data_IF_323552483553
#
_entry.id   IF_323552483553
#
_cell.length_a   1.000
_cell.length_b   1.000
_cell.length_c   1.000
_cell.angle_alpha   90.00
_cell.angle_beta   90.00
_cell.angle_gamma   90.00
#
_symmetry.space_group_name_H-M   'P 1'
#
loop_
_entity.id
_entity.type
_entity.pdbx_description
1 polymer ?
#
# COMPACT_ATOMS: atom_id res chain seq x y z
N UNK A 1 37.94 -8.38 23.62
CA UNK A 1 37.99 -8.34 21.98
C UNK A 1 37.15 -9.24 21.46
N UNK A 2 35.93 -8.93 21.51
CA UNK A 2 34.82 -9.53 20.36
C UNK A 2 35.40 -9.60 18.74
N UNK A 3 35.93 -10.47 17.85
CA UNK A 3 36.40 -10.32 16.51
C UNK A 3 35.34 -10.02 15.90
N UNK A 4 35.40 -8.81 14.79
CA UNK A 4 34.46 -7.98 13.81
C UNK A 4 33.62 -9.43 13.16
N UNK A 5 34.16 -10.56 12.90
CA UNK A 5 33.00 -11.67 12.50
C UNK A 5 32.01 -12.28 13.24
N UNK A 6 32.28 -12.45 14.33
CA UNK A 6 31.30 -12.81 15.61
C UNK A 6 30.39 -11.43 15.59
N UNK A 7 30.71 -10.12 16.16
CA UNK A 7 29.64 -9.54 16.21
C UNK A 7 28.88 -8.95 15.20
N UNK A 8 29.24 -9.28 13.61
CA UNK A 8 28.86 -9.06 12.18
C UNK A 8 27.69 -10.29 12.26
N UNK A 9 28.17 -11.75 13.30
CA UNK A 9 27.15 -13.33 12.89
C UNK A 9 26.07 -12.66 13.70
N UNK A 10 26.06 -12.30 14.71
CA UNK A 10 25.57 -12.10 15.70
C UNK A 10 24.45 -11.27 15.44
N UNK A 11 24.85 -10.23 14.50
CA UNK A 11 23.63 -8.66 14.03
C UNK A 11 23.05 -9.41 12.96
N UNK A 12 23.35 -10.28 11.84
CA UNK A 12 22.62 -11.39 11.37
C UNK A 12 21.77 -11.85 11.76
N UNK A 13 22.25 -13.09 12.73
CA UNK A 13 21.35 -13.86 13.73
C UNK A 13 20.27 -13.08 14.11
N UNK A 14 20.43 -11.43 14.61
CA UNK A 14 19.25 -11.05 15.01
C UNK A 14 18.34 -10.73 14.38
N UNK A 15 19.03 -10.37 13.33
CA UNK A 15 17.59 -9.61 11.63
C UNK A 15 16.97 -10.79 11.43
N UNK A 16 17.61 -12.12 11.16
CA UNK A 16 16.75 -13.49 10.53
C UNK A 16 15.45 -13.51 11.75
N UNK A 17 16.07 -13.40 13.14
CA UNK A 17 15.10 -13.54 14.23
C UNK A 17 13.98 -12.67 14.30
N UNK A 18 14.50 -10.86 13.96
CA UNK A 18 13.16 -10.31 14.06
C UNK A 18 12.53 -10.21 12.54
N UNK A 19 12.76 -11.09 11.54
CA UNK A 19 12.11 -11.01 10.20
C UNK A 19 10.83 -12.18 10.26
N UNK A 20 11.91 -13.27 11.17
CA UNK A 20 11.01 -14.12 11.55
C UNK A 20 9.91 -13.59 12.20
N UNK A 21 9.90 -13.56 13.31
CA UNK A 21 8.71 -13.44 13.96
C UNK A 21 8.09 -12.17 13.70
N UNK A 22 8.07 -11.37 12.50
CA UNK A 22 7.73 -10.50 11.94
C UNK A 22 6.43 -10.96 10.77
N UNK A 23 7.28 -12.65 9.99
CA UNK A 23 6.55 -12.97 9.01
C UNK A 23 5.41 -13.75 10.27
N UNK A 24 6.04 -14.59 11.19
CA UNK A 24 4.79 -15.21 12.10
C UNK A 24 3.93 -15.01 12.66
N UNK A 25 3.71 -13.25 13.21
CA UNK A 25 3.05 -12.34 13.39
C UNK A 25 2.01 -11.74 12.13
N UNK A 26 2.89 -11.60 11.01
CA UNK A 26 2.10 -11.05 9.88
C UNK A 26 0.70 -12.32 9.57
N UNK A 27 0.96 -13.85 9.43
CA UNK A 27 0.48 -14.84 9.19
C UNK A 27 -0.92 -14.81 10.56
N UNK A 28 -0.48 -14.28 11.77
CA UNK A 28 -1.86 -14.28 12.44
C UNK A 28 -2.82 -12.86 12.22
N UNK A 29 -2.13 -11.68 12.00
CA UNK A 29 -3.37 -10.75 11.60
C UNK A 29 -3.93 -11.15 10.71
N UNK A 30 -3.01 -11.43 9.48
CA UNK A 30 -4.49 -11.93 8.22
C UNK A 30 -5.76 -12.24 8.56
N UNK A 31 -5.74 -13.24 9.53
CA UNK A 31 -6.61 -14.04 10.51
C UNK A 31 -7.37 -12.98 11.37
N UNK A 32 -7.36 -12.32 12.03
CA UNK A 32 -7.85 -11.71 12.92
C UNK A 32 -9.07 -10.41 12.50
N UNK A 33 -8.90 -9.90 11.24
CA UNK A 33 -9.59 -8.98 10.27
C UNK A 33 -10.46 -9.84 9.35
N UNK A 34 -11.28 -9.87 9.91
CA UNK A 34 -13.11 -11.25 9.66
C UNK A 34 -13.99 -9.88 8.49
N UNK A 35 -14.18 -8.78 9.92
CA UNK A 35 -15.27 -7.88 9.30
C UNK A 35 -15.18 -6.52 9.56
N UNK A 36 -15.15 -5.03 9.41
CA UNK A 36 -15.07 -3.92 10.01
C UNK A 36 -16.21 -2.75 9.39
N UNK A 37 -16.27 -1.95 9.75
CA UNK A 37 -17.32 -0.89 9.32
C UNK A 37 -16.43 0.78 9.77
N UNK A 38 -16.22 1.18 8.53
CA UNK A 38 -15.34 2.24 8.99
C UNK A 38 -16.12 3.63 7.74
N UNK A 39 -16.19 4.83 8.34
CA UNK A 39 -16.30 5.91 6.95
C UNK A 39 -14.93 5.95 5.85
N UNK A 40 -15.13 6.27 5.08
CA UNK A 40 -14.05 6.37 4.11
C UNK A 40 -14.05 7.25 3.31
N UNK A 41 -12.87 8.10 3.52
CA UNK A 41 -12.67 9.27 2.64
C UNK A 41 -11.57 8.86 1.86
N UNK A 42 -11.83 9.37 0.45
CA UNK A 42 -10.68 9.51 -0.66
C UNK A 42 -10.94 10.80 -1.30
N UNK A 43 -9.71 10.85 -1.20
CA UNK A 43 -8.90 12.31 -2.58
C UNK A 43 -8.14 11.52 -3.49
N UNK A 44 -8.56 11.96 -4.57
CA UNK A 44 -7.39 11.30 -6.17
C UNK A 44 -7.62 12.44 -7.27
N UNK A 45 -6.56 12.72 -7.75
CA UNK A 45 -6.27 13.45 -8.35
C UNK A 45 -5.25 13.02 -9.57
N UNK A 46 -5.96 12.98 -10.93
CA UNK A 46 -5.22 12.96 -12.17
C UNK A 46 -4.55 13.77 -12.99
N UNK A 47 -3.66 14.37 -13.40
CA UNK A 47 -3.24 15.48 -14.36
C UNK A 47 -2.47 14.28 -15.46
N UNK A 48 -3.46 14.71 -16.68
CA UNK A 48 -2.69 14.79 -18.11
C UNK A 48 -1.37 15.60 -18.57
N UNK A 49 -0.28 15.08 -18.30
CA UNK A 49 1.28 15.96 -18.54
C UNK A 49 1.06 15.88 -20.20
N UNK A 50 0.81 14.92 -21.16
CA UNK A 50 1.29 14.86 -22.08
C UNK A 50 -0.15 13.85 -22.70
N UNK A 51 -0.94 14.71 -23.91
CA UNK A 51 -1.44 14.23 -24.66
C UNK A 51 -1.71 14.13 -26.50
N UNK A 52 -1.90 12.99 -26.71
CA UNK A 52 -1.46 12.80 -28.03
C UNK A 52 -3.01 12.98 -28.90
N UNK A 53 -2.96 12.76 -30.16
CA UNK A 53 -4.31 12.86 -31.00
C UNK A 53 -5.01 11.57 -31.04
N UNK A 54 -4.27 10.08 -30.33
CA UNK A 54 -4.51 8.98 -30.16
C UNK A 54 -5.50 8.67 -28.77
N UNK A 55 -5.24 9.52 -27.93
CA UNK A 55 -5.93 9.52 -26.49
C UNK A 55 -7.20 9.96 -26.40
N UNK A 56 -8.19 9.91 -27.20
CA UNK A 56 -9.76 9.41 -27.80
C UNK A 56 -9.92 8.25 -27.72
N UNK A 57 -9.27 7.42 -27.77
CA UNK A 57 -9.53 5.94 -28.46
C UNK A 57 -9.08 4.94 -27.06
N UNK A 58 -9.06 5.63 -26.13
CA UNK A 58 -8.40 4.84 -24.60
C UNK A 58 -10.17 4.76 -23.69
N UNK A 59 -10.27 3.48 -23.73
CA UNK A 59 -11.70 2.86 -24.13
C UNK A 59 -11.90 3.51 -22.60
N UNK A 60 -13.45 4.27 -22.17
CA UNK A 60 -14.13 3.96 -21.04
C UNK A 60 -13.68 4.80 -20.05
N UNK A 61 -12.13 4.95 -19.65
CA UNK A 61 -11.73 5.88 -18.25
C UNK A 61 -12.15 7.16 -18.44
N UNK A 62 -12.41 7.65 -19.33
CA UNK A 62 -12.26 9.33 -20.01
C UNK A 62 -13.14 9.39 -21.01
N UNK A 63 -14.01 9.65 -20.48
CA UNK A 63 -15.02 10.76 -21.37
C UNK A 63 -15.05 12.10 -20.32
N UNK A 64 -13.83 12.38 -20.77
CA UNK A 64 -13.41 13.58 -20.35
C UNK A 64 -13.55 14.79 -21.20
N UNK A 65 -14.00 16.26 -20.79
CA UNK A 65 -14.23 17.52 -21.83
C UNK A 65 -12.95 17.36 -22.29
N UNK A 66 -12.95 17.80 -23.48
CA UNK A 66 -11.65 17.51 -24.75
C UNK A 66 -10.60 18.78 -23.99
N UNK A 67 -10.61 19.68 -23.46
CA UNK A 67 -10.10 20.44 -23.01
C UNK A 67 -9.52 20.61 -21.48
N UNK A 68 -9.85 19.62 -20.84
CA UNK A 68 -9.03 19.59 -19.11
C UNK A 68 -8.14 18.13 -18.93
N UNK A 69 -7.72 19.16 -18.77
CA UNK A 69 -6.04 18.50 -18.09
C UNK A 69 -5.40 17.84 -16.76
N UNK A 70 -6.85 18.23 -16.13
CA UNK A 70 -7.08 18.12 -14.23
C UNK A 70 -8.29 17.66 -14.37
N UNK A 71 -8.24 16.55 -13.59
CA UNK A 71 -9.29 15.83 -12.56
C UNK A 71 -9.16 15.49 -11.21
N UNK A 72 -10.21 15.74 -10.54
CA UNK A 72 -10.20 15.89 -8.75
C UNK A 72 -11.48 14.91 -8.55
N UNK A 73 -11.16 14.37 -7.67
CA UNK A 73 -12.03 13.62 -7.06
C UNK A 73 -12.27 13.61 -5.88
N UNK A 74 -13.07 13.38 -4.80
CA UNK A 74 -13.69 13.62 -3.63
C UNK A 74 -15.24 12.64 -3.26
N UNK A 75 -14.63 11.62 -2.20
CA UNK A 75 -15.56 11.07 -1.86
C UNK A 75 -15.64 10.59 0.13
N UNK A 76 -16.82 10.75 0.28
CA UNK A 76 -17.00 10.25 1.84
C UNK A 76 -18.21 8.87 1.54
N UNK A 77 -17.85 7.82 2.14
CA UNK A 77 -18.37 6.83 1.92
C UNK A 77 -18.47 5.83 3.06
N UNK A 78 -19.44 5.11 3.64
CA UNK A 78 -19.81 4.16 4.61
C UNK A 78 -18.59 2.65 3.22
N UNK A 79 -18.25 2.18 4.74
CA UNK A 79 -16.91 0.79 4.12
C UNK A 79 -17.68 -0.01 4.62
N UNK A 80 -17.70 -1.35 4.12
CA UNK A 80 -17.93 -2.65 5.02
C UNK A 80 -16.79 -3.43 4.42
N UNK A 81 -16.09 -4.19 4.85
CA UNK A 81 -15.27 -5.30 4.79
C UNK A 81 -15.74 -6.39 4.93
N UNK A 82 -15.66 -7.41 4.36
CA UNK A 82 -15.40 -8.76 4.96
C UNK A 82 -14.43 -9.32 4.30
N UNK A 83 -13.62 -10.31 4.79
CA UNK A 83 -12.81 -11.35 4.67
C UNK A 83 -13.16 -12.21 3.34
N UNK A 84 -12.21 -12.36 2.62
CA UNK A 84 -10.83 -12.21 2.14
C UNK A 84 -10.47 -10.81 1.95
N UNK A 85 -11.54 -10.28 0.83
CA UNK A 85 -10.93 -9.18 0.07
C UNK A 85 -12.05 -8.18 -0.02
N UNK A 86 -13.42 -8.34 0.39
CA UNK A 86 -14.59 -7.65 -0.33
C UNK A 86 -14.85 -6.44 0.40
N UNK A 87 -15.01 -5.23 -0.49
CA UNK A 87 -14.66 -4.27 0.18
C UNK A 87 -16.52 -3.55 -0.77
N UNK A 88 -17.16 -3.77 0.32
CA UNK A 88 -18.71 -2.97 -0.02
C UNK A 88 -18.68 -1.61 0.31
N UNK A 89 -18.75 -0.67 -0.80
CA UNK A 89 -18.57 0.77 -0.55
C UNK A 89 -19.65 1.91 -0.90
N UNK A 90 -20.55 2.20 0.12
CA UNK A 90 -21.68 2.93 -0.16
C UNK A 90 -21.29 4.68 -0.34
N UNK A 91 -21.42 5.20 -1.39
CA UNK A 91 -20.73 6.26 -1.55
C UNK A 91 -21.80 7.30 -0.79
N UNK A 92 -21.62 8.32 -0.01
CA UNK A 92 -22.35 9.34 1.20
C UNK A 92 -22.56 10.92 0.17
N UNK A 93 -21.11 11.05 0.47
CA UNK A 93 -21.30 12.50 -0.92
C UNK A 93 -19.72 12.03 -1.39
N UNK A 94 -20.07 13.04 -2.63
CA UNK A 94 -19.52 13.13 -3.82
C UNK A 94 -18.96 14.52 -4.46
N UNK A 95 -17.69 14.38 -4.83
CA UNK A 95 -17.43 16.14 -5.18
C UNK A 95 -16.36 15.69 -6.41
N UNK A 96 -16.47 16.65 -7.95
CA UNK A 96 -15.56 16.11 -8.81
C UNK A 96 -15.53 16.85 -10.36
N UNK A 97 -14.72 16.46 -10.83
CA UNK A 97 -14.51 17.28 -12.39
C UNK A 97 -15.28 15.84 -13.46
N UNK A 98 -15.31 14.70 -12.74
CA UNK A 98 -15.43 13.38 -13.51
C UNK A 98 -16.88 13.80 -13.29
N UNK A 99 -17.92 13.46 -14.04
CA UNK A 99 -19.02 12.57 -14.26
C UNK A 99 -19.85 12.07 -12.22
N UNK A 100 -21.11 11.80 -12.57
CA UNK A 100 -21.43 10.93 -11.94
C UNK A 100 -20.55 10.00 -10.93
N UNK A 101 -20.87 10.09 -9.68
CA UNK A 101 -20.12 9.03 -8.64
C UNK A 101 -20.01 7.64 -9.45
N UNK A 102 -21.26 7.13 -10.01
CA UNK A 102 -21.05 5.87 -10.37
C UNK A 102 -20.56 5.68 -11.80
N UNK A 103 -19.59 6.34 -12.39
CA UNK A 103 -18.96 6.02 -13.50
C UNK A 103 -17.75 5.94 -12.59
N UNK A 104 -16.97 5.54 -11.33
CA UNK A 104 -16.01 5.65 -11.29
C UNK A 104 -15.78 4.43 -10.61
N UNK A 105 -15.13 3.71 -11.79
CA UNK A 105 -15.20 2.02 -11.66
C UNK A 105 -14.16 1.62 -10.98
N UNK A 106 -14.06 0.51 -9.54
CA UNK A 106 -13.43 0.59 -8.74
C UNK A 106 -12.24 0.41 -8.58
N UNK A 107 -11.58 1.78 -8.99
CA UNK A 107 -10.45 2.29 -8.16
C UNK A 107 -9.94 2.14 -7.31
N UNK A 108 -10.82 1.90 -5.89
CA UNK A 108 -10.63 1.49 -4.72
C UNK A 108 -10.66 0.09 -4.62
N UNK A 109 -10.89 -0.58 -5.20
CA UNK A 109 -10.23 -2.06 -5.26
C UNK A 109 -8.84 -2.76 -5.42
N UNK A 110 -8.52 -1.55 -5.91
CA UNK A 110 -6.73 -1.66 -6.35
C UNK A 110 -6.16 -1.08 -4.87
N UNK A 111 -6.87 0.05 -4.24
CA UNK A 111 -6.41 0.80 -3.54
C UNK A 111 -6.19 0.17 -1.78
N UNK A 112 -7.70 -0.47 -2.11
CA UNK A 112 -7.56 -0.95 -0.83
C UNK A 112 -7.14 -2.03 -0.47
N UNK A 113 -5.76 -2.12 0.89
CA UNK A 113 -5.09 -2.62 0.88
C UNK A 113 -5.22 -3.57 2.38
N UNK A 114 -5.25 -5.19 2.27
CA UNK A 114 -4.99 -6.15 3.41
C UNK A 114 -3.25 -5.79 3.16
N UNK A 115 -2.64 -5.20 3.92
CA UNK A 115 -0.98 -5.47 4.20
C UNK A 115 -0.86 -7.13 4.40
N UNK A 116 -0.87 -7.31 5.50
CA UNK A 116 -0.79 -8.93 5.31
C UNK A 116 -1.26 -10.01 4.46
N UNK A 117 -2.19 -9.27 3.53
CA UNK A 117 -2.47 -10.54 2.50
C UNK A 117 -1.56 -11.16 1.62
N UNK A 118 -1.34 -12.45 1.42
CA UNK A 118 -0.34 -12.97 0.34
C UNK A 118 0.16 -11.96 -0.70
N UNK A 119 -1.19 -11.05 -1.25
CA UNK A 119 -1.04 -10.78 -2.36
C UNK A 119 -1.58 -9.31 -2.22
N UNK A 120 -0.96 -8.21 -3.09
CA UNK A 120 -1.44 -6.78 -2.71
C UNK A 120 -1.97 -6.12 -4.16
N UNK A 121 -3.08 -5.31 -3.99
CA UNK A 121 -3.30 -4.99 -5.50
C UNK A 121 -3.73 -5.95 -6.45
N UNK A 122 -4.86 -6.31 -6.04
CA UNK A 122 -5.90 -6.87 -6.88
C UNK A 122 -5.33 -7.94 -7.26
N UNK A 123 -4.35 -8.78 -6.23
CA UNK A 123 -3.59 -10.25 -6.10
C UNK A 123 -2.49 -10.17 -7.30
N UNK A 124 -2.04 -9.00 -7.56
CA UNK A 124 -0.32 -9.08 -8.20
C UNK A 124 0.47 -9.21 -8.07
N UNK A 125 0.74 -8.21 -6.80
CA UNK A 125 2.15 -8.14 -6.53
C UNK A 125 2.39 -8.54 -4.82
N UNK A 126 3.51 -10.06 -4.86
CA UNK A 126 3.72 -10.40 -3.39
C UNK A 126 3.78 -9.23 -2.46
N UNK A 127 3.27 -9.61 -1.33
CA UNK A 127 3.33 -9.15 0.12
C UNK A 127 4.84 -9.37 0.23
N UNK A 128 5.78 -8.15 0.93
CA UNK A 128 6.96 -8.86 1.19
C UNK A 128 6.50 -9.48 2.90
N UNK A 129 5.26 -9.24 3.57
CA UNK A 129 5.03 -10.24 4.51
C UNK A 129 4.31 -11.12 4.39
N UNK A 130 3.85 -12.05 3.01
CA UNK A 130 3.55 -13.48 2.53
C UNK A 130 4.31 -14.12 3.10
N UNK A 131 3.90 -15.36 3.71
CA UNK A 131 4.55 -16.83 4.21
C UNK A 131 5.60 -17.21 2.74
N UNK A 132 7.12 -17.62 3.64
CA UNK A 132 8.24 -17.68 2.37
C UNK A 132 8.04 -16.33 1.60
N UNK A 133 7.97 -15.37 1.75
CA UNK A 133 8.69 -14.00 0.93
C UNK A 133 10.59 -14.08 1.06
N UNK A 134 10.52 -14.38 2.12
CA UNK A 134 12.02 -14.58 2.00
C UNK A 134 12.80 -15.31 0.59
N UNK A 135 12.31 -15.90 0.34
CA UNK A 135 12.75 -16.34 -0.89
C UNK A 135 12.59 -15.57 -2.11
N UNK A 136 12.05 -14.49 -2.07
CA UNK A 136 11.72 -13.59 -3.43
C UNK A 136 12.34 -11.94 -2.92
N UNK A 137 12.47 -12.00 -1.37
CA UNK A 137 12.59 -10.57 -0.98
C UNK A 137 14.23 -10.63 -0.26
N UNK A 138 14.73 -9.83 -0.48
CA UNK A 138 16.10 -9.54 0.99
C UNK A 138 15.68 -8.97 2.02
N UNK A 139 16.14 -8.69 3.47
CA UNK A 139 15.57 -7.78 4.26
C UNK A 139 16.89 -7.15 5.08
N UNK A 140 16.92 -6.03 5.21
CA UNK A 140 18.00 -5.62 5.89
C UNK A 140 17.34 -4.19 6.76
N UNK A 141 17.46 -4.65 8.42
CA UNK A 141 16.95 -3.47 9.18
C UNK A 141 18.24 -2.79 9.39
N UNK A 142 17.73 -1.43 8.67
CA UNK A 142 18.45 0.55 8.62
C UNK A 142 18.84 1.27 9.54
N UNK A 143 18.00 1.13 10.41
CA UNK A 143 17.93 1.28 11.89
C UNK A 143 16.94 0.83 12.72
N UNK A 144 17.39 1.40 14.26
CA UNK A 144 16.03 0.80 15.76
C UNK A 144 15.75 2.39 16.22
N UNK A 145 15.09 2.48 16.77
CA UNK A 145 14.12 3.96 17.27
C UNK A 145 13.06 3.84 18.21
N UNK A 146 12.61 4.04 19.32
CA UNK A 146 11.44 4.34 20.25
C UNK A 146 10.41 5.12 19.73
N UNK A 147 9.40 4.74 19.52
CA UNK A 147 8.09 5.74 19.51
C UNK A 147 7.67 6.38 20.59
N UNK A 148 6.15 7.23 20.51
CA UNK A 148 6.01 7.69 21.59
C UNK A 148 5.98 7.22 23.04
N UNK A 149 5.89 6.04 23.21
CA UNK A 149 5.02 5.15 24.19
C UNK A 149 6.97 4.28 24.75
N UNK A 150 7.72 4.70 24.43
CA UNK A 150 8.93 4.10 24.70
C UNK A 150 9.28 2.54 23.81
N UNK A 151 8.39 1.98 23.01
CA UNK A 151 8.71 0.76 22.46
C UNK A 151 9.74 0.82 21.54
N UNK A 152 10.17 -0.46 21.13
CA UNK A 152 11.11 -0.25 20.11
C UNK A 152 10.48 -0.59 18.69
N UNK A 153 10.73 0.09 17.79
CA UNK A 153 10.71 0.36 16.41
C UNK A 153 12.07 -0.47 15.54
N UNK A 154 11.56 -1.13 14.55
CA UNK A 154 12.41 -1.57 14.02
C UNK A 154 12.01 -1.08 12.55
N UNK A 155 13.28 -0.02 11.71
CA UNK A 155 13.31 0.26 10.28
C UNK A 155 13.96 -1.11 9.13
N UNK A 156 13.10 -1.95 8.49
CA UNK A 156 13.60 -2.68 7.11
C UNK A 156 12.93 -2.24 6.46
N UNK A 157 14.33 -2.33 5.83
CA UNK A 157 14.14 -2.40 3.89
C UNK A 157 13.94 -3.63 3.57
N UNK A 158 13.18 -4.08 2.55
CA UNK A 158 12.82 -4.86 2.21
C UNK A 158 13.33 -4.95 0.27
N UNK A 159 13.78 -5.44 -0.55
CA UNK A 159 14.25 -5.25 -1.87
C UNK A 159 14.51 -6.70 -2.15
N UNK A 160 13.84 -6.88 -3.77
CA UNK A 160 13.48 -7.66 -4.60
C UNK A 160 14.66 -8.80 -4.78
N UNK A 161 15.08 -9.95 -5.03
CA UNK A 161 16.15 -11.12 -5.16
C UNK A 161 16.13 -11.01 -6.43
N UNK A 162 15.30 -10.79 -7.52
CA UNK A 162 15.46 -10.75 -9.00
C UNK A 162 14.11 -9.85 -9.34
N UNK A 163 14.54 -9.28 -10.13
CA UNK A 163 13.97 -8.35 -11.18
C UNK A 163 12.65 -8.78 -11.68
N UNK A 164 11.80 -8.39 -11.54
CA UNK A 164 10.25 -8.49 -11.64
C UNK A 164 9.25 -8.04 -11.44
N UNK A 165 8.05 -8.05 -11.69
CA UNK A 165 6.89 -6.75 -11.69
C UNK A 165 5.93 -7.23 -11.17
N UNK A 166 6.32 -8.11 -10.70
CA UNK A 166 4.85 -8.57 -8.96
C UNK A 166 6.14 -8.49 -8.08
N UNK A 167 7.34 -7.90 -7.91
CA UNK A 167 7.88 -7.75 -6.74
C UNK A 167 8.19 -6.61 -6.26
N UNK A 168 8.09 -5.84 -5.35
CA UNK A 168 8.11 -4.36 -4.37
C UNK A 168 9.26 -4.03 -3.93
N UNK A 169 10.14 -3.10 -3.85
CA UNK A 169 10.86 -2.57 -3.19
C UNK A 169 10.64 -1.19 -2.61
N UNK A 170 11.01 -1.22 -0.96
CA UNK A 170 10.64 -0.43 0.09
C UNK A 170 10.87 -0.65 1.08
N UNK A 171 10.31 0.15 2.10
CA UNK A 171 10.51 -0.08 3.51
C UNK A 171 8.98 0.01 4.43
N UNK A 172 9.62 -0.68 5.75
CA UNK A 172 8.37 -1.02 6.82
C UNK A 172 8.93 -0.87 8.15
N UNK A 173 8.59 -0.43 8.80
CA UNK A 173 8.44 0.33 10.66
C UNK A 173 7.30 -1.38 11.41
N UNK A 174 8.21 -2.13 12.16
CA UNK A 174 7.58 -2.65 12.78
C UNK A 174 7.68 -2.70 14.23
N UNK A 175 6.72 -2.53 15.07
CA UNK A 175 7.27 -2.82 16.71
C UNK A 175 7.57 -3.83 17.03
N UNK A 176 8.59 -3.61 18.37
CA UNK A 176 8.75 -4.89 19.18
C UNK A 176 7.74 -5.68 19.93
N UNK A 177 7.44 -6.96 20.43
CA UNK A 177 6.70 -7.46 21.13
C UNK A 177 5.04 -7.65 20.57
N UNK A 178 4.21 -6.77 19.65
CA UNK A 178 3.89 -7.09 18.98
C UNK A 178 3.99 -7.42 17.46
N UNK A 179 5.01 -7.01 17.16
CA UNK A 179 5.34 -7.37 15.47
C UNK A 179 4.39 -6.68 14.53
N UNK A 180 3.19 -5.93 14.78
CA UNK A 180 3.07 -5.19 13.94
C UNK A 180 3.07 -4.13 13.15
N UNK A 181 2.86 -3.97 12.03
CA UNK A 181 3.38 -3.08 11.08
C UNK A 181 2.91 -1.56 11.30
N UNK A 182 3.20 -0.48 11.97
CA UNK A 182 3.13 0.84 11.55
C UNK A 182 2.93 1.24 10.36
N UNK A 183 4.28 1.63 9.99
CA UNK A 183 3.83 1.82 8.33
C UNK A 183 4.60 1.09 7.25
N UNK A 184 4.25 1.10 6.28
CA UNK A 184 5.20 0.39 4.83
C UNK A 184 4.91 1.41 3.73
N UNK A 185 5.84 1.64 3.01
CA UNK A 185 5.93 2.58 2.21
C UNK A 185 6.80 1.45 0.97
N UNK A 186 6.47 1.58 -0.40
CA UNK A 186 6.90 0.64 -1.20
C UNK A 186 6.73 1.06 -3.05
N UNK A 187 7.29 1.07 -4.23
CA UNK A 187 7.24 1.09 -5.15
C UNK A 187 7.24 -0.13 -6.19
N UNK A 188 6.82 -0.08 -7.05
CA UNK A 188 6.43 -0.68 -7.57
C UNK A 188 5.78 -0.66 -9.45
N UNK A 189 5.86 -1.65 -9.91
CA UNK A 189 4.74 -1.65 -11.73
C UNK A 189 4.11 -2.55 -11.37
N UNK A 190 2.91 -1.74 -11.43
CA UNK A 190 1.81 -2.80 -12.33
C UNK A 190 1.15 -2.78 -13.93
N UNK A 191 1.51 -3.08 -14.77
CA UNK A 191 1.35 -3.04 -16.40
C UNK A 191 2.11 -1.50 -16.94
N UNK A 192 1.08 -0.95 -16.99
CA UNK A 192 2.12 0.20 -17.76
C UNK A 192 2.00 1.70 -16.66
N UNK A 193 1.48 0.97 -15.26
CA UNK A 193 1.37 1.77 -14.37
C UNK A 193 2.96 2.03 -13.23
N UNK A 194 3.68 2.68 -13.03
CA UNK A 194 4.87 3.07 -11.81
C UNK A 194 3.86 3.46 -10.57
N UNK A 195 4.16 3.13 -9.49
CA UNK A 195 3.76 3.53 -8.62
C UNK A 195 4.49 3.71 -7.20
N UNK A 196 4.21 4.47 -6.17
CA UNK A 196 4.60 4.78 -5.21
C UNK A 196 4.19 4.57 -4.13
N UNK A 197 3.78 3.83 -3.02
CA UNK A 197 2.87 3.78 -2.39
C UNK A 197 3.05 3.51 -0.57
N UNK A 198 2.40 4.78 0.16
CA UNK A 198 2.95 4.75 1.79
C UNK A 198 1.63 4.36 2.53
N UNK A 199 1.45 3.68 3.76
CA UNK A 199 0.14 2.91 4.07
C UNK A 199 0.75 3.03 5.89
N UNK A 200 -0.15 3.65 5.92
CA UNK A 200 0.24 3.61 7.62
C UNK A 200 -0.87 3.06 8.33
N UNK A 201 -0.66 2.33 9.37
CA UNK A 201 -1.47 1.42 10.06
C UNK A 201 -1.99 2.04 11.54
N UNK A 202 -3.47 1.75 12.21
CA UNK A 202 -3.83 2.71 13.45
C UNK A 202 -3.02 2.17 14.24
N UNK A 203 -3.17 2.82 15.48
CA UNK A 203 -2.71 2.83 16.60
C UNK A 203 -2.25 1.26 17.61
N UNK A 204 -1.52 0.91 18.37
CA UNK A 204 -1.34 -0.38 19.00
C UNK A 204 -2.28 -0.10 20.38
N UNK A 205 -3.10 -0.83 20.43
CA UNK A 205 -4.03 -1.28 21.31
C UNK A 205 -5.41 -0.51 21.42
N UNK A 206 -5.51 -0.04 19.81
CA UNK A 206 -7.04 0.20 19.24
C UNK A 206 -7.61 -0.64 18.54
N UNK A 207 -8.96 -0.40 18.13
CA UNK A 207 -9.55 -1.38 17.10
C UNK A 207 -9.31 -1.49 15.69
N UNK A 208 -8.45 -0.04 15.22
CA UNK A 208 -7.99 0.20 13.91
C UNK A 208 -6.20 -0.81 13.81
N UNK A 209 -5.37 -1.35 15.23
CA UNK A 209 -4.12 -1.30 15.44
C UNK A 209 -3.96 -2.20 14.32
N UNK A 210 -4.67 -3.31 13.25
CA UNK A 210 -4.02 -4.04 11.78
C UNK A 210 -4.60 -3.31 10.91
N UNK A 211 -5.30 -2.03 10.65
CA UNK A 211 -6.20 -1.45 9.77
C UNK A 211 -5.56 -0.47 9.00
N UNK A 212 -5.38 -0.50 7.36
CA UNK A 212 -5.11 0.79 6.80
C UNK A 212 -5.59 1.93 7.24
N UNK A 213 -5.38 2.83 8.18
CA UNK A 213 -5.97 4.39 8.66
C UNK A 213 -5.87 5.00 7.65
N UNK A 214 -4.54 5.11 6.83
CA UNK A 214 -4.08 6.31 5.61
C UNK A 214 -3.20 5.74 4.58
N UNK A 215 -3.80 5.55 3.35
CA UNK A 215 -3.00 5.56 2.12
C UNK A 215 -2.35 6.57 1.67
N UNK A 216 -1.58 7.09 1.06
CA UNK A 216 -0.92 7.35 0.08
C UNK A 216 -0.33 7.35 -1.31
N UNK A 217 -0.85 7.39 -2.15
CA UNK A 217 0.17 6.83 -3.23
C UNK A 217 -0.10 7.43 -4.56
N UNK A 218 1.50 7.83 -5.20
CA UNK A 218 1.67 8.28 -6.39
C UNK A 218 1.71 7.56 -7.75
N UNK A 219 1.35 8.20 -8.72
CA UNK A 219 1.37 6.82 -9.79
C UNK A 219 1.62 7.69 -10.95
N UNK A 220 2.56 6.77 -11.97
CA UNK A 220 2.53 7.68 -13.15
C UNK A 220 2.53 6.28 -14.41
N UNK A 221 1.55 6.99 -15.68
CA UNK A 221 1.34 6.16 -16.53
C UNK A 221 1.73 6.60 -17.88
N UNK A 222 2.74 5.66 -18.37
CA UNK A 222 2.95 6.11 -20.06
C UNK A 222 2.63 5.21 -21.23
N UNK A 223 1.74 5.87 -21.70
CA UNK A 223 1.18 4.72 -23.29
C UNK A 223 0.75 5.70 -24.15
N UNK A 224 1.44 4.86 -25.43
CA UNK A 224 1.08 5.62 -26.43
C UNK A 224 1.55 6.96 -26.76
N UNK A 225 2.51 7.75 -26.23
CA UNK A 225 2.84 8.93 -26.19
C UNK A 225 2.40 9.49 -25.07
N UNK A 226 1.57 9.27 -24.50
CA UNK A 226 0.42 9.78 -23.23
C UNK A 226 1.05 9.59 -21.88
N UNK A 227 1.39 10.98 -21.22
CA UNK A 227 2.06 10.81 -19.99
C UNK A 227 0.91 11.44 -19.03
N UNK A 228 0.41 10.44 -18.02
CA UNK A 228 -0.45 11.00 -16.94
C UNK A 228 0.23 10.63 -15.67
N UNK A 229 -0.11 11.56 -14.59
CA UNK A 229 0.02 11.54 -13.00
C UNK A 229 -0.84 11.59 -12.18
N UNK A 230 -1.25 10.42 -11.31
CA UNK A 230 -2.10 10.43 -10.30
C UNK A 230 -1.40 10.61 -9.17
N UNK A 231 -2.82 11.40 -8.15
CA UNK A 231 -2.48 11.09 -6.47
C UNK A 231 -3.63 10.93 -6.20
N UNK A 232 -3.64 10.12 -5.05
CA UNK A 232 -4.52 9.30 -4.50
C UNK A 232 -4.36 9.02 -2.92
N UNK A 233 -5.12 9.55 -1.90
CA UNK A 233 -5.30 9.60 -0.69
C UNK A 233 -6.66 9.36 -0.06
N UNK A 234 -6.42 7.69 0.85
CA UNK A 234 -7.63 7.58 1.65
C UNK A 234 -6.97 7.63 3.01
N UNK A 235 -8.31 7.85 3.96
CA UNK A 235 -8.48 7.79 5.27
C UNK A 235 -9.49 6.95 5.92
N UNK A 236 -9.38 5.92 6.66
CA UNK A 236 -10.36 5.44 7.65
C UNK A 236 -10.93 6.10 8.56
N UNK A 237 -12.08 6.28 9.43
CA UNK A 237 -12.11 6.75 10.72
C UNK A 237 -13.37 6.02 11.32
#
# INVERSE_FOLDING_TARGET
>A
MLSFPLVMQARLEAADSIISRMHHAASQYMDFIHEYRAELYIKAQLDIIKKNRGFRFIPGLFRTPKDANRFIVETYSDLHYTAPNIYDQKIKAYTGTLGEAREIPGITDYFNVNIYAPYLMGQRLLSPLAPNSNKYYRYAIDSVSCDRQQRIEYHIRFIPRNKSFQLLDGRMTITEGVWSVREISFKGQADLLLFDCRITMGDIGTDTEYLPVKNDINASFAFAFNIMEGYYESSLT
#
